data_IF_919362447478
#
_entry.id   IF_919362447478
#
_cell.length_a   1.000
_cell.length_b   1.000
_cell.length_c   1.000
_cell.angle_alpha   90.00
_cell.angle_beta   90.00
_cell.angle_gamma   90.00
#
_symmetry.space_group_name_H-M   'P 1'
#
loop_
_entity.id
_entity.type
_entity.pdbx_description
1 polymer ?
#
# COMPACT_ATOMS: atom_id res chain seq x y z
N UNK A 1 18.14 20.15 30.15
CA UNK A 1 17.59 20.35 28.91
C UNK A 1 16.19 19.81 29.56
N UNK A 2 15.34 20.80 29.18
CA UNK A 2 13.62 20.63 30.04
C UNK A 2 12.86 19.94 29.18
N UNK A 3 12.83 18.82 29.61
CA UNK A 3 11.98 17.45 29.37
C UNK A 3 10.46 18.65 29.38
N UNK A 4 9.44 18.43 28.94
CA UNK A 4 8.30 18.64 29.00
C UNK A 4 7.65 17.64 30.85
N UNK A 5 6.91 18.19 31.52
CA UNK A 5 6.57 17.76 32.48
C UNK A 5 5.27 17.80 32.32
N UNK A 6 5.36 16.12 31.69
CA UNK A 6 4.09 15.71 31.65
C UNK A 6 3.78 14.39 30.79
N UNK A 7 2.74 13.89 30.30
CA UNK A 7 2.68 12.97 28.87
C UNK A 7 3.09 11.24 29.38
N UNK A 8 2.35 10.38 28.58
CA UNK A 8 3.22 8.92 28.78
C UNK A 8 4.61 9.01 27.62
N UNK A 9 5.45 8.20 28.68
CA UNK A 9 6.36 7.83 28.11
C UNK A 9 6.99 6.04 28.01
N UNK A 10 6.09 5.80 26.76
CA UNK A 10 6.31 4.29 26.77
C UNK A 10 7.24 3.75 26.36
N UNK A 11 7.96 2.38 26.54
CA UNK A 11 9.18 2.05 26.61
C UNK A 11 9.08 2.07 25.20
N UNK A 12 10.41 2.01 24.46
CA UNK A 12 11.31 2.41 23.34
C UNK A 12 11.52 1.04 23.01
N UNK A 13 10.31 0.32 22.09
CA UNK A 13 10.79 -1.16 21.33
C UNK A 13 11.13 -1.07 19.80
N UNK A 14 12.13 0.11 19.48
CA UNK A 14 12.90 -0.24 18.07
C UNK A 14 14.08 -0.85 18.58
N UNK A 15 14.08 -2.16 19.07
CA UNK A 15 15.68 -3.29 19.32
C UNK A 15 16.38 -3.40 18.20
N UNK A 16 15.23 -3.59 17.60
CA UNK A 16 16.00 -4.21 15.73
C UNK A 16 16.77 -2.73 15.02
N UNK A 17 16.75 -1.93 15.50
CA UNK A 17 17.14 -0.62 14.54
C UNK A 17 18.92 -0.76 14.12
N UNK A 18 19.28 -1.34 14.99
CA UNK A 18 21.45 -1.55 14.55
C UNK A 18 21.05 -3.27 14.11
N UNK A 19 20.16 -3.63 13.62
CA UNK A 19 20.04 -5.22 13.13
C UNK A 19 20.02 -4.74 11.59
N UNK A 20 20.94 -5.80 10.84
CA UNK A 20 21.55 -5.65 8.95
C UNK A 20 19.76 -6.29 8.76
N UNK A 21 19.76 -5.37 7.79
CA UNK A 21 18.70 -6.30 6.70
C UNK A 21 19.22 -7.52 6.33
N UNK A 22 18.15 -8.17 6.16
CA UNK A 22 17.93 -9.64 5.92
C UNK A 22 17.06 -9.94 4.62
N UNK A 23 17.33 -10.70 3.94
CA UNK A 23 15.63 -11.42 2.74
C UNK A 23 14.96 -12.64 3.61
N UNK A 24 14.47 -12.44 4.14
CA UNK A 24 13.26 -13.49 4.53
C UNK A 24 13.00 -14.34 3.45
N UNK A 25 12.57 -15.30 3.37
CA UNK A 25 11.77 -16.27 3.21
C UNK A 25 10.44 -15.96 2.46
N UNK A 26 10.37 -16.29 1.27
CA UNK A 26 9.37 -16.19 0.73
C UNK A 26 7.85 -17.04 0.62
N UNK A 27 6.87 -16.33 1.91
CA UNK A 27 5.73 -16.56 2.01
C UNK A 27 4.96 -18.07 0.87
N UNK A 28 4.87 -18.79 1.27
CA UNK A 28 4.41 -19.73 0.94
C UNK A 28 2.62 -19.38 0.26
N UNK A 29 1.93 -18.64 1.22
CA UNK A 29 0.77 -18.29 0.55
C UNK A 29 0.37 -16.72 0.98
N UNK A 30 0.39 -15.97 0.59
CA UNK A 30 -0.56 -14.20 0.85
C UNK A 30 -1.99 -14.44 0.88
N UNK A 31 -2.36 -13.40 1.60
CA UNK A 31 -4.26 -12.61 1.88
C UNK A 31 -3.67 -11.54 1.84
N UNK A 32 -4.45 -11.01 1.17
CA UNK A 32 -4.71 -9.54 0.44
C UNK A 32 -5.92 -9.22 0.98
N UNK A 33 -6.62 -8.56 1.74
CA UNK A 33 -7.46 -7.97 1.94
C UNK A 33 -7.96 -7.28 1.28
N UNK A 34 -9.20 -7.22 0.35
CA UNK A 34 -10.09 -5.94 -0.93
C UNK A 34 -9.99 -4.49 0.27
N UNK A 35 -9.81 -4.48 1.89
CA UNK A 35 -10.00 -3.21 2.35
C UNK A 35 -9.19 -3.13 2.95
N UNK A 36 -7.50 -2.24 2.71
CA UNK A 36 -6.62 -1.99 2.92
C UNK A 36 -6.39 -0.27 3.74
N UNK A 37 -7.36 0.72 3.50
CA UNK A 37 -7.49 2.13 3.51
C UNK A 37 -9.15 2.63 4.13
N UNK A 38 -8.78 3.60 4.19
CA UNK A 38 -10.07 4.24 4.83
C UNK A 38 -11.25 4.55 4.06
N UNK A 39 -11.12 4.50 2.30
CA UNK A 39 -11.84 4.80 1.04
C UNK A 39 -12.65 2.71 1.43
N UNK A 40 -13.48 2.85 0.11
CA UNK A 40 -14.37 2.30 -0.23
C UNK A 40 -13.44 0.86 -0.19
N UNK A 41 -13.51 -0.23 -0.47
CA UNK A 41 -13.67 -1.77 -0.75
C UNK A 41 -13.17 -1.74 -2.31
N UNK A 42 -11.93 -2.40 -2.37
CA UNK A 42 -11.66 -2.58 -3.93
C UNK A 42 -12.51 -4.01 -4.17
N UNK A 43 -12.50 -3.79 -5.81
CA UNK A 43 -13.04 -4.87 -6.54
C UNK A 43 -11.88 -5.67 -6.81
N UNK A 44 -11.78 -7.11 -6.86
CA UNK A 44 -11.10 -7.87 -7.41
C UNK A 44 -10.72 -7.85 -9.46
N UNK A 45 -9.29 -7.35 -9.79
CA UNK A 45 -9.43 -7.67 -11.57
C UNK A 45 -8.63 -8.63 -11.75
N UNK A 46 -8.22 -9.91 -10.99
CA UNK A 46 -8.14 -11.19 -11.07
C UNK A 46 -9.14 -12.20 -10.47
N UNK A 47 -9.04 -13.30 -11.27
CA UNK A 47 -9.80 -14.61 -10.84
C UNK A 47 -8.98 -15.74 -10.42
N UNK A 48 -9.70 -16.99 -9.89
CA UNK A 48 -9.45 -18.32 -9.32
C UNK A 48 -8.66 -18.72 -10.20
N UNK A 49 -7.47 -19.40 -10.56
CA UNK A 49 -6.53 -19.99 -11.25
C UNK A 49 -5.71 -18.95 -12.42
N UNK A 50 -5.94 -17.78 -12.16
CA UNK A 50 -5.03 -16.98 -13.13
C UNK A 50 -3.12 -17.14 -11.79
N UNK A 51 -2.33 -16.57 -13.27
CA UNK A 51 -1.06 -16.08 -12.54
C UNK A 51 -0.88 -14.73 -11.83
N UNK A 52 -0.02 -14.01 -11.37
CA UNK A 52 -0.09 -12.83 -10.75
C UNK A 52 1.70 -12.74 -10.47
N UNK A 53 1.75 -11.50 -11.00
CA UNK A 53 3.43 -11.31 -10.70
C UNK A 53 3.53 -9.89 -9.36
N UNK A 54 5.01 -10.01 -8.86
CA UNK A 54 4.74 -9.14 -7.48
C UNK A 54 4.79 -7.96 -8.54
N UNK A 55 4.18 -6.55 -7.25
CA UNK A 55 3.25 -5.23 -7.84
C UNK A 55 2.37 -5.50 -9.21
N UNK A 56 1.90 -6.39 -9.39
CA UNK A 56 0.77 -6.22 -10.45
C UNK A 56 -0.24 -5.69 -9.48
N UNK A 57 -0.99 -4.86 -9.74
CA UNK A 57 -2.38 -4.58 -9.92
C UNK A 57 -3.89 -5.39 -10.24
N UNK A 58 -3.95 -5.91 -8.56
CA UNK A 58 -5.23 -6.90 -8.49
C UNK A 58 -6.21 -6.83 -7.93
N UNK A 59 -6.66 -5.83 -7.30
CA UNK A 59 -7.59 -5.01 -7.40
C UNK A 59 -7.66 -3.43 -7.45
N UNK A 60 -8.67 -3.01 -7.52
CA UNK A 60 -9.23 -1.41 -7.65
C UNK A 60 -10.16 -1.07 -7.63
N UNK A 61 -10.56 0.52 -6.96
CA UNK A 61 -12.19 0.89 -6.78
C UNK A 61 -11.86 1.94 -7.64
N UNK A 62 -13.33 2.28 -8.37
CA UNK A 62 -13.63 4.03 -9.23
C UNK A 62 -14.15 4.88 -8.26
N UNK A 63 -14.00 4.17 -7.14
CA UNK A 63 -14.08 5.28 -6.02
C UNK A 63 -13.18 6.34 -5.97
N UNK A 64 -13.80 7.50 -5.33
CA UNK A 64 -12.44 8.84 -5.57
C UNK A 64 -11.49 8.56 -4.06
N UNK A 65 -12.25 8.10 -2.77
CA UNK A 65 -11.50 7.65 -1.43
C UNK A 65 -11.23 6.08 -1.96
N UNK A 66 -10.35 5.60 -2.48
CA UNK A 66 -9.93 4.18 -2.25
C UNK A 66 -8.16 4.19 -2.42
N UNK A 67 -7.37 2.81 -3.02
CA UNK A 67 -6.30 2.71 -3.31
C UNK A 67 -6.12 1.72 -3.86
N UNK A 68 -6.12 1.54 -5.45
CA UNK A 68 -5.15 0.02 -5.82
C UNK A 68 -4.47 -0.92 -4.60
N UNK A 69 -4.69 -2.30 -4.85
CA UNK A 69 -3.89 -3.28 -4.13
C UNK A 69 -3.26 -3.88 -5.17
N UNK A 70 -2.21 -4.10 -5.15
CA UNK A 70 -0.95 -5.24 -6.07
C UNK A 70 -0.63 -6.12 -5.06
N UNK A 71 -0.11 -7.36 -5.88
CA UNK A 71 0.35 -8.72 -5.56
C UNK A 71 1.60 -8.62 -4.47
N UNK A 72 1.51 -9.06 -3.34
CA UNK A 72 2.81 -9.04 -3.09
C UNK A 72 4.08 -10.09 -3.52
N UNK A 73 3.60 -11.00 -3.61
CA UNK A 73 4.29 -12.21 -4.24
C UNK A 73 3.66 -12.44 -5.96
N UNK A 74 4.46 -13.48 -6.30
CA UNK A 74 4.34 -14.42 -7.90
C UNK A 74 3.45 -15.25 -7.17
N UNK A 75 2.80 -15.88 -8.45
CA UNK A 75 2.27 -17.06 -8.20
C UNK A 75 0.88 -17.14 -8.61
N UNK A 76 -0.26 -17.96 -7.97
CA UNK A 76 -1.32 -18.31 -8.51
C UNK A 76 -2.70 -17.70 -7.49
N UNK A 77 -3.27 -16.85 -8.43
CA UNK A 77 -4.45 -16.72 -6.97
C UNK A 77 -5.73 -18.41 -7.06
N UNK A 78 -5.65 -18.13 -5.92
CA UNK A 78 -6.03 -19.94 -5.17
C UNK A 78 -7.82 -18.92 -5.50
N UNK A 79 -8.18 -18.12 -5.14
CA UNK A 79 -9.81 -16.98 -5.28
C UNK A 79 -9.82 -15.90 -4.18
N UNK A 80 -11.26 -15.91 -4.17
CA UNK A 80 -11.56 -14.64 -3.20
C UNK A 80 -12.00 -15.22 -1.92
N UNK A 81 -11.82 -14.97 -0.47
CA UNK A 81 -12.06 -15.42 0.13
C UNK A 81 -12.68 -14.28 1.22
N UNK A 82 -13.68 -14.49 2.19
CA UNK A 82 -13.75 -14.03 3.52
C UNK A 82 -12.52 -14.54 4.54
N UNK A 83 -11.97 -13.65 5.44
CA UNK A 83 -10.92 -13.20 5.92
C UNK A 83 -11.47 -12.46 7.56
N UNK A 84 -10.65 -12.99 8.26
CA UNK A 84 -11.06 -11.65 9.68
C UNK A 84 -10.53 -11.09 9.51
N UNK A 85 -10.88 -9.40 9.57
CA UNK A 85 -10.34 -8.14 9.52
C UNK A 85 -10.48 -7.32 10.82
N UNK A 86 -9.45 -6.63 10.90
CA UNK A 86 -9.32 -6.35 12.21
C UNK A 86 -9.92 -5.32 12.59
N UNK A 87 -10.89 -4.42 11.62
CA UNK A 87 -11.76 -3.10 12.03
C UNK A 87 -13.18 -3.41 11.59
N UNK A 88 -12.93 -4.49 10.32
CA UNK A 88 -14.51 -5.01 9.52
C UNK A 88 -15.18 -6.16 10.11
N UNK A 89 -14.51 -6.69 11.41
CA UNK A 89 -14.83 -8.28 11.65
C UNK A 89 -14.35 -9.32 10.91
N UNK A 90 -14.83 -9.00 9.29
CA UNK A 90 -14.80 -10.00 8.59
C UNK A 90 -14.55 -9.16 7.06
N UNK A 91 -13.83 -9.45 5.75
CA UNK A 91 -13.56 -8.66 4.57
C UNK A 91 -13.51 -9.73 3.63
N UNK A 92 -13.52 -9.59 2.03
CA UNK A 92 -12.99 -10.11 1.16
C UNK A 92 -11.99 -10.21 1.35
N UNK A 93 -10.96 -11.46 0.59
CA UNK A 93 -9.50 -10.82 0.51
C UNK A 93 -9.23 -12.04 -1.05
N UNK A 94 -8.02 -11.01 -1.83
CA UNK A 94 -7.63 -12.20 -2.71
C UNK A 94 -6.47 -13.22 -1.76
N UNK A 95 -6.76 -14.61 -2.38
CA UNK A 95 -5.38 -15.03 -1.74
C UNK A 95 -4.62 -16.02 -3.00
N UNK A 96 -3.18 -15.91 -2.19
CA UNK A 96 -2.30 -16.24 -3.66
C UNK A 96 -1.25 -17.12 -3.23
N UNK A 97 -1.27 -18.01 -3.39
CA UNK A 97 -0.35 -19.09 -3.50
C UNK A 97 1.30 -19.18 -4.46
N UNK A 98 2.23 -18.79 -3.73
CA UNK A 98 3.22 -18.82 -4.32
C UNK A 98 4.06 -20.11 -4.98
N UNK A 99 4.59 -19.17 -6.36
CA UNK A 99 5.44 -20.23 -6.99
C UNK A 99 6.71 -19.68 -6.51
N UNK A 100 7.36 -19.04 -6.04
CA UNK A 100 9.01 -19.62 -5.24
C UNK A 100 9.83 -18.77 -6.22
N UNK A 101 9.41 -17.61 -7.19
CA UNK A 101 9.89 -17.17 -8.24
C UNK A 101 10.78 -15.45 -8.27
N UNK A 102 9.24 -15.27 -7.17
CA UNK A 102 9.45 -13.10 -7.45
C UNK A 102 9.43 -12.71 -9.07
N UNK A 103 8.93 -13.26 -9.59
CA UNK A 103 8.60 -12.46 -11.11
C UNK A 103 8.20 -10.98 -10.88
N UNK A 104 8.47 -10.24 -11.03
CA UNK A 104 8.01 -8.60 -11.40
C UNK A 104 6.97 -8.44 -12.07
N UNK A 105 6.01 -7.88 -11.95
CA UNK A 105 5.28 -7.00 -13.32
C UNK A 105 5.90 -6.43 -14.05
N UNK A 106 5.87 -6.19 -15.34
CA UNK A 106 6.93 -5.49 -16.45
C UNK A 106 5.88 -3.86 -16.53
N UNK A 107 4.98 -3.20 -15.69
CA UNK A 107 4.67 -2.14 -15.29
C UNK A 107 5.72 -1.29 -14.52
N UNK A 108 6.64 -2.52 -13.63
CA UNK A 108 7.63 -1.79 -12.36
C UNK A 108 8.50 -1.01 -13.45
N UNK A 109 8.63 0.26 -13.77
CA UNK A 109 9.70 0.51 -13.93
C UNK A 109 10.51 1.96 -13.90
N UNK A 110 11.46 2.22 -13.75
CA UNK A 110 12.05 3.23 -13.38
C UNK A 110 11.76 4.29 -13.50
N UNK A 111 11.32 5.64 -13.50
CA UNK A 111 11.34 6.79 -14.52
C UNK A 111 12.34 7.40 -14.43
N UNK A 112 13.33 7.95 -15.14
CA UNK A 112 14.19 8.20 -15.52
C UNK A 112 14.18 10.11 -15.51
N UNK A 113 13.12 10.93 -15.61
CA UNK A 113 13.33 12.15 -15.19
C UNK A 113 11.88 12.47 -14.71
N UNK A 114 12.07 12.98 -13.84
CA UNK A 114 10.95 12.67 -12.27
C UNK A 114 10.61 14.49 -12.72
N UNK A 115 11.44 15.24 -12.91
CA UNK A 115 10.90 16.72 -12.90
C UNK A 115 10.48 16.98 -14.20
N UNK A 116 10.35 16.13 -15.16
CA UNK A 116 10.00 16.07 -16.76
C UNK A 116 8.06 16.47 -16.26
N UNK A 117 7.99 16.05 -15.05
CA UNK A 117 6.37 15.44 -15.25
C UNK A 117 5.75 16.59 -14.38
N UNK A 118 4.48 16.58 -14.62
CA UNK A 118 3.20 17.84 -13.98
C UNK A 118 2.50 17.25 -13.26
N UNK A 119 2.26 18.42 -11.85
CA UNK A 119 1.65 17.83 -10.20
C UNK A 119 0.69 16.44 -10.44
N UNK A 120 -0.26 16.64 -12.34
CA UNK A 120 -1.34 15.30 -12.06
C UNK A 120 -0.62 13.91 -12.47
N UNK A 121 0.12 14.17 -13.28
CA UNK A 121 0.92 13.16 -13.72
C UNK A 121 1.33 12.04 -12.41
N UNK A 122 2.25 13.29 -11.69
CA UNK A 122 2.86 12.57 -10.14
C UNK A 122 1.69 11.45 -9.12
N UNK A 123 0.64 13.05 -9.09
CA UNK A 123 -0.52 12.16 -8.14
C UNK A 123 -1.44 11.39 -8.77
N UNK A 124 -1.58 11.03 -10.26
CA UNK A 124 -2.01 9.87 -10.63
C UNK A 124 -0.97 8.34 -10.94
N UNK A 125 0.53 8.79 -11.14
CA UNK A 125 1.54 7.23 -10.19
C UNK A 125 1.25 7.15 -9.20
N UNK A 126 1.03 8.84 -8.49
CA UNK A 126 0.83 7.91 -6.45
C UNK A 126 -0.57 6.75 -6.73
N UNK A 127 -1.56 7.41 -7.01
CA UNK A 127 -3.03 6.79 -7.11
C UNK A 127 -2.70 4.85 -8.12
N UNK A 128 -2.16 5.50 -9.08
CA UNK A 128 -1.76 3.72 -9.63
C UNK A 128 -0.86 2.92 -8.71
N UNK A 129 -0.11 3.02 -7.94
CA UNK A 129 1.03 2.53 -7.10
C UNK A 129 0.01 2.09 -5.83
N UNK A 130 -1.05 2.70 -5.52
CA UNK A 130 -1.74 1.95 -4.25
C UNK A 130 -1.23 2.93 -3.06
N UNK A 131 -0.44 3.94 -3.43
CA UNK A 131 0.08 5.10 -2.02
C UNK A 131 -0.92 4.85 -0.72
N UNK A 132 -0.27 5.01 0.05
CA UNK A 132 -1.22 5.12 1.10
C UNK A 132 -0.71 6.02 2.58
N UNK A 133 -1.26 6.68 3.15
CA UNK A 133 -0.71 6.98 4.66
C UNK A 133 -0.38 6.51 5.59
N UNK A 134 0.59 6.21 5.81
CA UNK A 134 1.16 5.02 7.72
C UNK A 134 1.12 5.73 8.53
N UNK A 135 0.01 6.46 8.71
CA UNK A 135 0.11 7.16 10.13
C UNK A 135 -1.55 6.44 10.88
N UNK A 136 -1.68 5.81 10.27
CA UNK A 136 -2.79 4.65 11.50
C UNK A 136 -3.71 4.69 10.05
N UNK A 137 -4.66 5.47 9.57
CA UNK A 137 -6.10 5.57 8.83
C UNK A 137 -5.51 4.99 7.72
N UNK A 138 -4.36 4.92 7.19
CA UNK A 138 -3.57 4.27 5.61
C UNK A 138 -4.95 5.16 4.53
N UNK A 139 -4.97 6.40 5.10
CA UNK A 139 -5.55 7.27 3.90
C UNK A 139 -4.72 7.67 2.51
N UNK A 140 -5.89 7.19 1.12
CA UNK A 140 -5.16 7.19 0.20
C UNK A 140 -4.42 9.09 -0.17
N UNK A 141 -3.14 8.26 -0.20
CA UNK A 141 -1.93 9.82 -0.94
C UNK A 141 -2.02 10.52 -1.47
N UNK A 142 -2.63 9.79 -2.72
CA UNK A 142 -3.20 11.33 -3.87
C UNK A 142 -4.30 11.87 -3.84
N UNK A 143 -5.10 11.59 -3.10
CA UNK A 143 -6.04 12.72 -2.19
C UNK A 143 -4.86 13.83 -1.75
N UNK A 144 -4.18 13.47 -0.26
CA UNK A 144 -3.91 14.46 0.08
C UNK A 144 -2.78 15.42 -0.16
N UNK A 145 -2.17 14.77 -1.62
CA UNK A 145 -1.66 16.06 -2.30
C UNK A 145 -2.13 16.62 -3.17
N UNK A 146 -3.58 16.47 -3.62
CA UNK A 146 -4.81 17.33 -4.33
C UNK A 146 -5.97 17.78 -3.28
N UNK A 147 -4.88 19.25 -2.95
CA UNK A 147 -5.56 20.31 -1.91
C UNK A 147 -6.75 21.02 -2.75
N UNK A 148 -7.22 21.71 -2.23
CA UNK A 148 -7.98 22.95 -3.15
C UNK A 148 -7.38 23.84 -3.95
N UNK A 149 -7.68 24.50 -4.98
CA UNK A 149 -6.91 24.93 -6.39
C UNK A 149 -6.47 26.44 -5.75
N UNK A 150 -7.21 27.12 -4.85
CA UNK A 150 -7.03 28.24 -3.99
C UNK A 150 -6.27 28.00 -3.16
N UNK A 151 -5.36 26.74 -2.85
CA UNK A 151 -4.68 26.71 -1.28
C UNK A 151 -3.26 26.87 -1.75
N UNK A 152 -2.36 27.83 -1.71
CA UNK A 152 -0.88 27.83 -2.16
C UNK A 152 -0.30 26.51 -1.28
N UNK A 153 0.55 25.60 -1.28
CA UNK A 153 1.60 25.19 -0.87
C UNK A 153 2.78 25.07 -0.82
N UNK A 154 3.39 25.77 0.37
CA UNK A 154 4.77 26.11 0.62
C UNK A 154 5.31 25.78 0.94
N UNK A 155 5.11 24.60 2.48
CA UNK A 155 5.80 23.43 3.48
C UNK A 155 5.13 22.52 3.17
N UNK A 156 6.46 21.60 3.25
CA UNK A 156 5.84 20.17 3.13
C UNK A 156 6.52 19.48 4.38
N UNK A 157 6.10 18.77 5.56
CA UNK A 157 6.51 18.19 6.41
C UNK A 157 6.73 16.65 6.78
N UNK A 158 7.57 16.07 6.55
CA UNK A 158 7.92 14.58 6.59
C UNK A 158 7.94 14.13 7.81
N UNK A 159 7.33 13.56 7.82
CA UNK A 159 7.07 12.91 9.39
C UNK A 159 7.89 11.56 9.41
N UNK A 160 9.24 11.72 10.12
CA UNK A 160 10.32 10.89 10.63
C UNK A 160 10.26 9.59 12.03
#
# INVERSE_FOLDING_TARGET
MTSFIGGIHPLYHKSTKKSKIEVTKIPKKVILPLSQHTGAPCEPLVKSGEIVKVAQKIASSDKFVSAPIHASISGTVLGIAKVPHPVLGECNAIVIESDGKIEWDESVKRRENIDALDAKELISIIREAGIVGLGGAAFPTHIKLSPPQDKGIDTVILNG
#
